data_IF_593998504232
#
_entry.id   IF_593998504232
#
_cell.length_a   1.000
_cell.length_b   1.000
_cell.length_c   1.000
_cell.angle_alpha   90.00
_cell.angle_beta   90.00
_cell.angle_gamma   90.00
#
_symmetry.space_group_name_H-M   'P 1'
#
loop_
_entity.id
_entity.type
_entity.pdbx_description
1 polymer ?
#
# COMPACT_ATOMS: atom_id res chain seq x y z
N UNK A 1 -16.22 3.29 30.13
CA UNK A 1 -16.48 1.99 29.20
C UNK A 1 -16.42 2.21 28.14
N UNK A 2 -16.92 3.62 27.42
CA UNK A 2 -17.05 4.06 26.30
C UNK A 2 -16.17 4.38 25.30
N UNK A 3 -14.73 5.00 26.41
CA UNK A 3 -13.36 5.07 25.58
C UNK A 3 -12.82 4.15 25.30
N UNK A 4 -12.83 2.95 25.34
CA UNK A 4 -11.76 1.92 25.16
C UNK A 4 -12.85 0.61 24.51
N UNK A 5 -13.76 0.83 24.33
CA UNK A 5 -14.92 0.12 23.76
C UNK A 5 -14.27 -1.49 22.75
N UNK A 6 -13.92 -0.66 21.73
CA UNK A 6 -12.99 -1.44 20.74
C UNK A 6 -11.71 -2.14 20.56
N UNK A 7 -11.15 -1.82 22.52
CA UNK A 7 -9.36 -2.75 23.26
C UNK A 7 -9.72 -3.83 23.39
N UNK A 8 -8.78 -4.96 22.37
CA UNK A 8 -9.01 -6.21 23.11
C UNK A 8 -8.26 -6.81 24.87
N UNK A 9 -8.79 -6.98 25.73
CA UNK A 9 -8.49 -7.28 26.76
C UNK A 9 -7.15 -7.30 27.65
N UNK A 10 -6.09 -7.56 25.89
CA UNK A 10 -4.81 -6.93 26.27
C UNK A 10 -4.25 -5.56 26.07
N UNK A 11 -4.73 -5.34 25.45
CA UNK A 11 -4.87 -3.80 24.75
C UNK A 11 -5.21 -3.08 25.53
N UNK A 12 -6.39 -3.62 26.00
CA UNK A 12 -7.59 -2.66 27.32
C UNK A 12 -6.85 -2.34 28.61
N UNK A 13 -5.77 -3.77 29.41
CA UNK A 13 -5.09 -3.58 30.24
C UNK A 13 -4.24 -2.66 30.35
N UNK A 14 -3.43 -2.66 28.87
CA UNK A 14 -2.19 -2.01 29.15
C UNK A 14 -2.53 -0.25 28.86
N UNK A 15 -3.87 -0.03 28.16
CA UNK A 15 -4.24 1.45 28.48
C UNK A 15 -5.07 1.97 29.66
N UNK A 16 -5.72 0.92 30.76
CA UNK A 16 -5.79 0.76 31.90
C UNK A 16 -4.44 1.34 32.64
N UNK A 17 -3.55 0.92 32.56
CA UNK A 17 -1.75 1.27 32.93
C UNK A 17 -1.46 2.36 32.70
N UNK A 18 -1.77 2.77 31.24
CA UNK A 18 -1.11 4.17 30.62
C UNK A 18 -1.61 5.54 30.78
N UNK A 19 -2.87 5.05 31.13
CA UNK A 19 -3.98 6.43 31.29
C UNK A 19 -5.08 6.84 32.88
N UNK A 20 -4.90 5.17 33.19
CA UNK A 20 -5.94 5.62 34.54
C UNK A 20 -5.14 5.28 35.64
N UNK A 21 -3.97 4.90 35.68
CA UNK A 21 -2.89 4.31 36.06
C UNK A 21 -3.51 2.70 37.03
N UNK A 22 -4.00 2.13 36.66
CA UNK A 22 -5.11 1.13 37.39
C UNK A 22 -3.78 -0.45 36.75
N UNK A 23 -3.41 -0.88 37.92
CA UNK A 23 -1.95 -1.93 37.05
C UNK A 23 -2.97 -3.41 37.72
N UNK A 24 -3.57 -3.84 36.67
CA UNK A 24 -4.26 -5.54 36.85
C UNK A 24 -3.59 -6.44 35.98
N UNK A 25 -3.74 -7.49 36.04
CA UNK A 25 -3.44 -8.77 34.88
C UNK A 25 -4.24 -8.64 34.02
N UNK A 26 -4.17 -9.08 32.73
CA UNK A 26 -5.09 -9.61 31.83
C UNK A 26 -5.91 -10.66 32.31
N UNK A 27 -5.23 -11.70 32.53
CA UNK A 27 -6.35 -12.55 33.02
C UNK A 27 -7.79 -11.94 34.22
N UNK A 28 -6.95 -10.98 34.88
CA UNK A 28 -7.86 -10.47 35.95
C UNK A 28 -8.90 -9.52 35.43
N UNK A 29 -8.61 -8.73 33.92
CA UNK A 29 -9.12 -8.05 33.20
C UNK A 29 -10.17 -8.65 32.81
N UNK A 30 -9.80 -10.05 32.19
CA UNK A 30 -10.84 -10.56 31.11
C UNK A 30 -11.93 -11.08 31.97
N UNK A 31 -11.54 -11.69 33.41
CA UNK A 31 -12.32 -12.29 34.16
C UNK A 31 -13.39 -11.49 34.75
N UNK A 32 -12.95 -10.49 34.92
CA UNK A 32 -14.20 -8.90 35.49
C UNK A 32 -15.35 -8.93 34.33
N UNK A 33 -14.79 -8.61 33.17
CA UNK A 33 -15.68 -8.26 31.60
C UNK A 33 -16.25 -8.98 31.27
N UNK A 34 -15.72 -10.25 31.25
CA UNK A 34 -17.18 -11.76 30.99
C UNK A 34 -18.02 -11.56 32.15
N UNK A 35 -17.87 -11.73 33.35
CA UNK A 35 -18.25 -11.29 34.35
C UNK A 35 -19.54 -10.68 33.90
N UNK A 36 -19.26 -9.37 33.60
CA UNK A 36 -20.13 -8.19 33.17
C UNK A 36 -20.72 -8.58 31.55
N UNK A 37 -20.60 -9.35 31.30
CA UNK A 37 -20.67 -10.26 29.60
C UNK A 37 -20.44 -9.20 28.50
N UNK A 38 -19.10 -8.37 28.80
CA UNK A 38 -18.38 -8.10 27.87
C UNK A 38 -17.10 -8.50 27.19
N UNK A 39 -17.67 -9.04 25.56
CA UNK A 39 -16.28 -9.96 25.14
C UNK A 39 -15.64 -9.12 24.40
N UNK A 40 -14.66 -9.96 24.51
CA UNK A 40 -13.48 -9.54 23.62
C UNK A 40 -13.58 -9.36 22.42
N UNK A 41 -12.98 -8.33 21.41
CA UNK A 41 -13.37 -8.11 19.92
C UNK A 41 -12.62 -9.69 19.30
N UNK A 42 -11.59 -9.91 19.36
CA UNK A 42 -11.04 -10.98 19.20
C UNK A 42 -11.42 -12.35 19.67
N UNK A 43 -12.65 -12.48 19.42
CA UNK A 43 -14.18 -13.90 19.27
C UNK A 43 -13.44 -15.19 18.70
N UNK A 44 -12.89 -14.50 17.21
CA UNK A 44 -12.35 -15.55 16.23
C UNK A 44 -11.58 -16.54 16.50
N UNK A 45 -10.65 -16.80 17.86
CA UNK A 45 -9.84 -17.67 18.29
C UNK A 45 -10.70 -18.82 18.93
N UNK A 46 -11.76 -17.94 19.67
CA UNK A 46 -12.28 -18.83 20.85
C UNK A 46 -13.09 -19.44 19.52
N UNK A 47 -13.58 -19.36 18.59
CA UNK A 47 -14.48 -20.35 17.44
C UNK A 47 -13.74 -21.50 16.76
N UNK A 48 -12.40 -20.62 16.17
CA UNK A 48 -11.42 -21.95 16.11
C UNK A 48 -11.41 -23.55 17.20
N UNK A 49 -10.91 -22.66 18.21
CA UNK A 49 -11.05 -23.38 19.47
C UNK A 49 -12.01 -24.42 19.63
N UNK A 50 -13.30 -23.77 19.53
CA UNK A 50 -14.77 -24.64 19.59
C UNK A 50 -15.51 -25.87 18.78
N UNK A 51 -14.37 -25.05 16.76
CA UNK A 51 -14.28 -26.16 16.38
C UNK A 51 -13.25 -27.03 16.18
N UNK A 52 -11.97 -26.81 16.68
CA UNK A 52 -11.13 -27.80 16.54
C UNK A 52 -11.90 -28.94 17.92
N UNK A 53 -12.13 -28.29 18.92
CA UNK A 53 -12.53 -29.18 20.27
C UNK A 53 -14.13 -29.95 19.60
N UNK A 54 -14.83 -29.44 18.79
CA UNK A 54 -15.78 -30.49 17.75
C UNK A 54 -15.05 -31.49 17.28
N UNK A 55 -14.33 -31.19 16.10
CA UNK A 55 -13.51 -32.29 15.38
C UNK A 55 -13.02 -33.36 15.74
N UNK A 56 -12.05 -32.77 17.11
CA UNK A 56 -11.45 -33.74 18.07
C UNK A 56 -12.66 -35.08 19.05
N UNK A 57 -13.58 -34.47 19.08
CA UNK A 57 -14.78 -35.36 19.44
C UNK A 57 -15.44 -35.81 18.67
N UNK A 58 -15.61 -35.67 17.15
CA UNK A 58 -16.26 -36.41 16.39
C UNK A 58 -15.43 -37.31 16.11
N UNK A 59 -13.78 -36.91 15.90
CA UNK A 59 -12.85 -37.81 15.79
C UNK A 59 -12.83 -39.22 16.40
N UNK A 60 -13.01 -38.97 17.94
CA UNK A 60 -13.13 -40.09 19.38
C UNK A 60 -14.79 -40.83 18.68
N UNK A 61 -15.99 -40.27 17.82
CA UNK A 61 -16.83 -41.39 17.59
C UNK A 61 -17.41 -41.52 16.66
N UNK A 62 -16.13 -41.43 15.30
CA UNK A 62 -15.70 -41.93 14.19
C UNK A 62 -15.39 -43.40 14.07
N UNK A 63 -16.60 -44.08 13.35
CA UNK A 63 -16.87 -45.43 13.25
C UNK A 63 -15.88 -45.96 11.93
N UNK A 64 -15.71 -45.20 10.66
CA UNK A 64 -15.00 -45.80 9.62
C UNK A 64 -13.27 -45.13 9.27
N UNK A 65 -12.29 -45.48 8.66
CA UNK A 65 -11.09 -44.81 8.42
C UNK A 65 -11.01 -44.15 7.95
N UNK A 66 -12.13 -43.87 6.55
CA UNK A 66 -12.22 -43.11 6.09
C UNK A 66 -12.75 -41.61 6.84
N UNK A 67 -13.57 -41.74 7.44
CA UNK A 67 -14.12 -40.49 8.39
C UNK A 67 -13.07 -39.97 9.06
N UNK A 68 -11.96 -40.88 10.18
CA UNK A 68 -10.95 -40.37 10.71
C UNK A 68 -9.98 -39.78 10.08
N UNK A 69 -9.46 -39.96 8.28
CA UNK A 69 -8.64 -39.23 7.90
C UNK A 69 -9.20 -38.08 7.17
N UNK A 70 -10.73 -37.88 6.66
CA UNK A 70 -11.61 -36.77 6.70
C UNK A 70 -11.39 -35.52 8.03
N UNK A 71 -11.59 -36.24 9.06
CA UNK A 71 -11.71 -35.53 9.95
C UNK A 71 -9.74 -34.92 10.60
N UNK A 72 -8.80 -35.76 10.13
CA UNK A 72 -8.10 -35.10 10.58
C UNK A 72 -7.16 -34.48 9.40
N UNK A 73 -7.42 -34.90 8.25
CA UNK A 73 -7.21 -33.48 7.38
C UNK A 73 -8.25 -32.03 7.28
N UNK A 74 -8.88 -32.17 8.06
CA UNK A 74 -9.61 -30.95 8.49
C UNK A 74 -9.16 -30.13 9.73
N UNK A 75 -8.43 -30.95 10.39
CA UNK A 75 -7.80 -30.72 11.71
C UNK A 75 -6.55 -29.90 11.32
N UNK A 76 -5.60 -30.39 10.10
CA UNK A 76 -4.64 -30.28 9.82
C UNK A 76 -5.17 -28.72 9.23
N UNK A 77 -5.77 -28.67 8.50
CA UNK A 77 -6.54 -27.33 7.77
C UNK A 77 -6.63 -26.39 8.71
N UNK A 78 -6.94 -26.64 9.93
CA UNK A 78 -7.68 -25.72 10.81
C UNK A 78 -6.38 -25.37 11.44
N UNK A 79 -5.38 -26.39 11.79
CA UNK A 79 -4.10 -25.61 12.09
C UNK A 79 -2.81 -25.00 11.97
N UNK A 80 -3.06 -24.86 10.11
CA UNK A 80 -2.25 -24.46 9.66
C UNK A 80 -0.86 -24.57 9.72
N UNK A 81 -0.28 -25.92 9.60
CA UNK A 81 0.51 -26.85 9.95
C UNK A 81 2.02 -26.65 8.84
N UNK A 82 1.92 -25.35 8.55
CA UNK A 82 3.16 -24.94 8.03
C UNK A 82 4.38 -24.86 8.84
N UNK A 83 5.79 -25.43 8.24
CA UNK A 83 6.82 -25.62 8.78
C UNK A 83 7.13 -24.03 9.40
N UNK A 84 7.65 -23.86 10.73
CA UNK A 84 7.81 -22.37 10.63
C UNK A 84 9.48 -22.25 10.63
N UNK A 85 9.48 -21.25 9.44
CA UNK A 85 10.98 -21.08 8.83
C UNK A 85 11.59 -20.56 10.44
N UNK A 86 12.64 -20.56 10.45
CA UNK A 86 13.47 -20.03 11.47
C UNK A 86 13.47 -18.69 11.23
N UNK A 87 14.28 -17.77 11.98
CA UNK A 87 14.26 -16.00 12.07
C UNK A 87 15.60 -16.23 11.23
N UNK A 88 16.31 -15.32 10.58
CA UNK A 88 17.17 -14.97 10.48
C UNK A 88 18.09 -14.24 11.43
N UNK A 89 19.63 -14.78 11.48
CA UNK A 89 20.52 -14.65 12.56
C UNK A 89 20.63 -13.04 12.85
N UNK A 90 20.73 -12.30 11.56
CA UNK A 90 21.47 -11.09 12.12
C UNK A 90 20.39 -9.90 12.01
N UNK A 91 20.39 -8.85 12.61
CA UNK A 91 19.60 -7.49 12.42
C UNK A 91 20.39 -6.97 11.01
N UNK A 92 19.08 -6.61 10.33
CA UNK A 92 19.22 -6.38 8.88
C UNK A 92 19.63 -7.07 7.65
N UNK A 93 19.78 -8.57 8.20
CA UNK A 93 19.61 -9.15 7.19
C UNK A 93 18.82 -9.51 6.11
N UNK A 94 17.28 -9.25 6.50
CA UNK A 94 15.85 -9.48 5.90
C UNK A 94 14.83 -8.26 6.48
N UNK A 95 14.58 -7.16 5.64
CA UNK A 95 13.44 -6.89 5.87
C UNK A 95 12.36 -7.67 5.46
N UNK A 96 10.86 -7.38 5.95
CA UNK A 96 9.69 -7.71 5.32
C UNK A 96 9.25 -6.90 5.16
N UNK A 97 8.90 -6.52 3.66
CA UNK A 97 8.00 -5.52 3.88
C UNK A 97 6.52 -5.48 3.03
N UNK A 98 5.35 -5.36 3.24
CA UNK A 98 3.92 -5.12 3.08
C UNK A 98 3.02 -4.10 3.16
N UNK A 99 2.07 -3.99 2.58
CA UNK A 99 1.18 -3.19 2.59
C UNK A 99 -0.24 -3.43 2.72
N UNK A 100 -1.16 -3.10 3.97
CA UNK A 100 -2.16 -3.83 4.41
C UNK A 100 -3.07 -2.66 4.39
N UNK A 101 -4.55 -2.61 3.75
CA UNK A 101 -5.93 -1.92 3.51
C UNK A 101 -6.14 -2.25 5.05
N UNK A 102 -6.77 -1.23 5.37
CA UNK A 102 -7.50 -1.27 7.03
C UNK A 102 -8.34 0.08 6.93
N UNK A 103 -9.59 -0.07 7.47
CA UNK A 103 -10.32 1.09 8.69
C UNK A 103 -9.43 1.51 9.64
N UNK A 104 -8.34 2.42 9.33
CA UNK A 104 -7.37 2.56 10.96
C UNK A 104 -8.35 4.07 11.28
N UNK A 105 -9.25 4.40 10.44
CA UNK A 105 -9.89 5.58 11.34
C UNK A 105 -11.47 5.18 10.98
N UNK A 106 -12.47 5.79 11.61
CA UNK A 106 -13.78 5.14 11.33
C UNK A 106 -14.12 6.54 10.01
N UNK A 107 -14.73 5.20 8.96
CA UNK A 107 -15.11 5.63 7.40
C UNK A 107 -14.21 6.03 6.35
N UNK A 108 -13.14 5.80 7.22
CA UNK A 108 -11.60 5.99 6.32
C UNK A 108 -10.78 4.57 6.19
N UNK A 109 -11.02 4.05 4.67
CA UNK A 109 -9.74 2.99 4.76
C UNK A 109 -8.54 3.58 4.36
N UNK A 110 -7.42 2.83 4.67
CA UNK A 110 -5.95 3.71 4.27
C UNK A 110 -5.36 2.25 4.23
N UNK A 111 -4.05 2.60 3.14
CA UNK A 111 -3.17 1.64 3.10
C UNK A 111 -1.61 1.66 4.07
N UNK A 112 -1.57 1.16 5.58
CA UNK A 112 -0.20 0.90 6.22
C UNK A 112 0.83 0.44 5.52
N UNK A 113 2.01 1.19 5.00
CA UNK A 113 3.16 0.12 4.62
C UNK A 113 4.06 0.11 5.50
N UNK A 114 4.51 -1.33 5.78
CA UNK A 114 5.37 -1.77 6.62
C UNK A 114 6.88 -2.38 6.57
N UNK A 115 7.48 -1.89 7.08
CA UNK A 115 8.96 -3.12 7.13
C UNK A 115 9.20 -3.68 8.06
N UNK A 116 9.40 -4.63 8.56
CA UNK A 116 9.59 -5.19 9.59
C UNK A 116 11.41 -6.22 9.95
N UNK A 117 12.03 -5.91 10.51
CA UNK A 117 13.28 -6.80 10.67
C UNK A 117 12.85 -8.32 10.81
N UNK A 118 13.52 -8.97 10.07
CA UNK A 118 13.28 -10.88 10.66
C UNK A 118 13.41 -11.36 11.72
N UNK A 119 14.88 -10.97 11.82
CA UNK A 119 15.61 -11.15 13.07
C UNK A 119 15.17 -10.91 14.51
N UNK A 120 14.59 -9.53 14.41
CA UNK A 120 14.44 -8.63 15.75
C UNK A 120 12.75 -8.89 16.17
N UNK A 121 12.29 -8.45 14.74
CA UNK A 121 10.85 -8.44 14.77
C UNK A 121 10.65 -6.99 14.92
N UNK A 122 11.67 -6.02 15.01
CA UNK A 122 11.54 -4.84 14.87
C UNK A 122 10.62 -4.00 13.76
N UNK A 123 9.93 -3.39 13.90
CA UNK A 123 9.53 -2.62 12.79
C UNK A 123 10.64 -1.22 12.48
N UNK A 124 10.56 -1.40 11.58
CA UNK A 124 12.08 -0.34 10.63
C UNK A 124 11.48 0.97 10.19
N UNK A 125 10.23 1.09 9.76
CA UNK A 125 9.07 1.56 8.71
C UNK A 125 7.91 2.01 8.87
N UNK A 126 7.50 2.50 8.73
CA UNK A 126 5.63 2.50 8.62
C UNK A 126 5.38 3.99 8.28
N UNK A 127 4.48 3.82 7.25
CA UNK A 127 3.43 4.81 6.35
C UNK A 127 2.34 4.87 5.74
N UNK A 128 1.42 5.75 6.19
CA UNK A 128 0.01 5.67 5.79
C UNK A 128 0.16 6.45 4.69
N UNK A 129 -1.09 5.66 3.35
CA UNK A 129 -1.29 6.47 2.00
C UNK A 129 -2.86 6.06 1.91
N UNK A 130 -3.35 6.84 1.04
CA UNK A 130 -4.76 6.18 0.58
C UNK A 130 -4.69 5.31 -0.13
N UNK A 131 -3.82 4.77 -0.92
CA UNK A 131 -3.82 3.59 -1.47
C UNK A 131 -2.15 2.81 -1.02
N UNK A 132 -1.38 1.78 -2.10
CA UNK A 132 -0.57 1.17 -1.94
C UNK A 132 -0.08 2.10 -3.22
N UNK A 133 1.21 2.47 -2.79
CA UNK A 133 1.87 3.77 -3.29
C UNK A 133 3.30 3.36 -3.49
N UNK A 134 4.57 3.57 -4.90
CA UNK A 134 5.56 3.73 -4.77
C UNK A 134 5.81 4.53 -3.75
N UNK A 135 5.59 5.93 -3.82
CA UNK A 135 6.00 7.01 -3.02
C UNK A 135 5.69 6.49 -1.06
N UNK A 136 4.98 6.20 -0.91
CA UNK A 136 4.66 4.92 0.86
C UNK A 136 5.59 4.18 0.78
N UNK A 137 5.98 3.23 -0.07
CA UNK A 137 7.27 2.23 0.18
C UNK A 137 8.72 3.49 0.22
N UNK A 138 8.41 4.40 -0.85
CA UNK A 138 9.95 5.05 -0.74
C UNK A 138 10.34 5.64 0.72
N UNK A 139 8.96 6.22 1.45
CA UNK A 139 8.89 6.83 3.18
C UNK A 139 9.55 6.02 3.68
N UNK A 140 8.52 4.41 3.72
CA UNK A 140 9.27 3.08 4.35
C UNK A 140 11.29 3.26 4.60
N UNK A 141 10.99 3.22 3.21
CA UNK A 141 12.41 2.85 2.39
C UNK A 141 13.49 3.81 3.40
N UNK A 142 13.57 5.54 3.05
CA UNK A 142 13.89 6.41 3.40
C UNK A 142 14.33 5.97 4.97
N UNK A 143 12.97 5.94 5.62
CA UNK A 143 13.22 5.63 7.14
C UNK A 143 13.98 4.61 7.40
N UNK A 144 14.19 3.71 6.90
CA UNK A 144 15.11 2.14 7.41
C UNK A 144 16.69 2.66 6.86
N UNK A 145 16.95 3.54 5.84
CA UNK A 145 17.94 3.89 5.39
C UNK A 145 18.57 5.28 6.28
N UNK A 146 18.11 6.08 6.97
CA UNK A 146 18.09 7.29 7.82
C UNK A 146 18.82 6.31 8.72
N UNK A 147 17.85 5.89 9.70
CA UNK A 147 17.79 5.29 10.92
C UNK A 147 18.66 4.00 11.15
N UNK A 148 18.94 3.12 10.19
CA UNK A 148 19.79 1.77 10.75
C UNK A 148 20.76 1.54 9.35
N UNK A 149 20.46 2.08 8.32
CA UNK A 149 21.55 2.04 7.44
C UNK A 149 20.69 0.86 6.33
N UNK A 150 21.33 0.50 5.38
CA UNK A 150 20.85 -0.34 4.05
C UNK A 150 21.10 -1.78 4.48
N UNK A 151 19.99 -2.27 4.37
CA UNK A 151 19.98 -3.71 4.08
C UNK A 151 20.24 -5.01 3.93
N UNK A 152 20.83 -5.77 4.11
CA UNK A 152 20.98 -6.67 2.66
C UNK A 152 20.08 -7.35 1.66
N UNK A 153 19.23 -7.67 2.62
CA UNK A 153 17.74 -8.06 1.75
C UNK A 153 16.29 -7.39 1.72
N UNK A 154 15.69 -7.51 1.19
CA UNK A 154 14.33 -6.77 0.76
C UNK A 154 13.30 -7.77 0.56
N UNK A 155 12.37 -8.49 1.60
CA UNK A 155 11.35 -9.74 1.02
C UNK A 155 10.05 -9.34 0.92
N UNK A 156 9.31 -8.84 -0.32
CA UNK A 156 7.59 -8.30 -0.54
C UNK A 156 7.32 -9.43 -1.11
N UNK A 157 5.84 -9.16 -1.64
CA UNK A 157 4.83 -10.13 -2.77
C UNK A 157 5.60 -9.68 -4.20
N UNK A 158 4.59 -10.57 -4.46
CA UNK A 158 4.79 -9.89 -6.31
C UNK A 158 3.72 -9.15 -6.93
N UNK A 159 3.34 -7.95 -6.51
CA UNK A 159 2.66 -6.56 -6.88
C UNK A 159 3.48 -5.87 -7.78
N UNK A 160 2.88 -5.33 -8.46
CA UNK A 160 3.36 -4.99 -9.77
C UNK A 160 4.30 -3.11 -9.02
N UNK A 161 4.42 -2.54 -8.02
CA UNK A 161 5.29 -2.01 -7.34
C UNK A 161 6.73 -2.49 -7.59
N UNK A 162 6.94 -4.22 -6.93
CA UNK A 162 7.97 -4.83 -6.94
C UNK A 162 8.14 -5.56 -7.87
N UNK A 163 7.53 -6.06 -9.08
CA UNK A 163 7.84 -6.98 -9.82
C UNK A 163 6.41 -6.76 -11.21
N UNK A 164 7.02 -6.17 -12.45
CA UNK A 164 6.45 -6.24 -13.48
C UNK A 164 6.87 -7.03 -14.64
N UNK A 165 5.94 -7.89 -15.28
CA UNK A 165 6.03 -8.66 -16.55
C UNK A 165 5.09 -7.96 -17.17
N UNK A 166 5.86 -7.57 -18.21
CA UNK A 166 4.93 -7.28 -19.25
C UNK A 166 4.29 -7.90 -20.09
N UNK A 167 2.98 -8.39 -20.22
CA UNK A 167 2.11 -9.37 -21.33
C UNK A 167 1.91 -9.34 -22.49
N UNK A 168 2.92 -10.49 -22.81
CA UNK A 168 3.41 -9.38 -24.89
C UNK A 168 4.45 -9.53 -25.24
N UNK A 169 5.51 -8.97 -24.36
CA UNK A 169 7.00 -8.81 -25.21
C UNK A 169 7.43 -9.95 -25.36
N UNK A 170 7.90 -10.37 -26.91
CA UNK A 170 8.67 -11.58 -27.42
C UNK A 170 10.44 -11.25 -26.89
N UNK A 171 10.42 -10.30 -26.24
CA UNK A 171 11.86 -9.92 -25.52
C UNK A 171 12.96 -10.36 -24.55
N UNK A 172 13.48 -11.47 -24.73
CA UNK A 172 14.57 -12.09 -23.81
C UNK A 172 14.81 -11.25 -22.82
N UNK A 173 14.47 -9.77 -22.87
CA UNK A 173 14.84 -8.88 -21.58
C UNK A 173 13.03 -9.01 -20.54
N UNK A 174 13.86 -9.78 -19.61
CA UNK A 174 13.16 -9.66 -18.66
C UNK A 174 13.38 -9.70 -17.68
N UNK A 175 13.70 -7.93 -17.78
CA UNK A 175 14.05 -6.95 -16.62
C UNK A 175 13.27 -5.45 -16.88
N UNK A 176 12.24 -5.80 -16.99
CA UNK A 176 11.45 -4.06 -16.85
C UNK A 176 11.77 -3.75 -15.49
N UNK A 177 13.01 -3.59 -15.00
CA UNK A 177 12.86 -3.04 -13.35
C UNK A 177 11.78 -2.44 -13.21
N UNK A 178 10.92 -2.49 -11.78
CA UNK A 178 10.20 -1.43 -11.44
C UNK A 178 10.92 -0.63 -10.71
N UNK A 179 10.34 0.70 -10.80
CA UNK A 179 11.12 1.70 -10.45
C UNK A 179 11.97 1.35 -8.59
N UNK A 180 11.01 0.65 -7.84
CA UNK A 180 11.58 0.44 -6.83
C UNK A 180 12.64 -0.57 -6.86
N UNK A 181 12.12 -1.61 -7.22
CA UNK A 181 13.35 -2.62 -8.00
C UNK A 181 15.21 -1.87 -8.64
N UNK A 182 15.03 -1.00 -8.80
CA UNK A 182 15.99 0.08 -9.32
C UNK A 182 16.54 0.76 -7.94
N UNK A 183 15.72 1.07 -7.28
CA UNK A 183 16.51 1.87 -6.29
C UNK A 183 17.31 0.52 -5.76
N UNK A 184 16.45 -0.42 -5.05
CA UNK A 184 16.98 -0.73 -4.02
C UNK A 184 18.23 -2.05 -4.84
N UNK A 185 18.53 -2.01 -6.26
CA UNK A 185 19.74 -2.43 -6.98
C UNK A 185 21.00 -1.03 -6.83
N UNK A 186 20.41 -0.05 -7.22
CA UNK A 186 21.51 1.03 -6.75
C UNK A 186 22.15 1.06 -5.15
N UNK A 187 21.17 0.79 -4.41
CA UNK A 187 21.70 0.70 -2.84
C UNK A 187 22.63 -0.94 -2.46
N UNK A 188 22.13 -1.30 -3.72
CA UNK A 188 23.38 -2.79 -3.63
C UNK A 188 22.16 -4.02 -2.63
N UNK A 189 20.55 -3.61 -2.59
CA UNK A 189 19.70 -4.86 -1.89
C UNK A 189 18.97 -5.31 -2.76
N UNK A 190 19.39 -6.86 -2.20
CA UNK A 190 18.41 -8.27 -2.78
C UNK A 190 17.14 -7.52 -2.55
N UNK A 191 16.16 -7.50 -4.03
CA UNK A 191 14.77 -7.68 -3.91
C UNK A 191 14.29 -8.99 -4.37
N UNK A 192 13.27 -9.78 -3.15
CA UNK A 192 13.26 -10.71 -3.30
C UNK A 192 11.43 -10.78 -3.07
N UNK A 193 11.13 -11.37 -4.12
CA UNK A 193 9.52 -11.34 -4.70
C UNK A 193 8.85 -12.70 -4.10
N UNK A 194 8.07 -13.12 -3.21
CA UNK A 194 7.17 -14.39 -3.71
C UNK A 194 5.69 -13.99 -3.09
N UNK A 195 5.08 -15.31 -3.94
CA UNK A 195 3.61 -15.37 -4.07
C UNK A 195 3.06 -16.24 -2.87
N UNK A 196 3.81 -16.82 -2.26
CA UNK A 196 3.84 -17.73 -1.09
C UNK A 196 3.01 -16.99 0.04
N UNK A 197 2.13 -16.74 0.46
CA UNK A 197 2.12 -16.22 1.80
C UNK A 197 2.97 -16.53 3.11
N UNK A 198 2.64 -17.87 3.05
CA UNK A 198 3.32 -18.62 4.44
C UNK A 198 4.71 -17.84 4.84
N UNK A 199 5.47 -17.04 3.63
CA UNK A 199 7.01 -16.71 3.30
C UNK A 199 6.82 -15.35 4.69
N UNK A 200 5.77 -14.62 4.67
CA UNK A 200 5.77 -13.67 5.05
C UNK A 200 4.85 -13.51 6.50
N UNK A 201 4.58 -14.79 7.03
CA UNK A 201 4.14 -14.86 8.28
C UNK A 201 4.48 -13.73 9.46
N UNK A 202 5.59 -13.16 9.26
CA UNK A 202 5.97 -12.15 10.11
C UNK A 202 4.79 -10.95 10.32
N UNK A 203 5.58 -10.06 8.67
CA UNK A 203 4.44 -9.22 9.06
C UNK A 203 2.71 -9.09 8.76
N UNK A 204 2.21 -10.00 8.32
CA UNK A 204 1.19 -10.50 8.15
C UNK A 204 0.63 -10.42 9.81
N UNK A 205 1.30 -11.31 10.99
CA UNK A 205 1.06 -11.23 12.21
C UNK A 205 1.39 -9.86 12.87
N UNK A 206 2.31 -8.95 12.46
CA UNK A 206 2.11 -7.69 12.90
C UNK A 206 0.87 -6.81 12.26
N UNK A 207 0.70 -6.91 10.83
CA UNK A 207 -0.53 -6.39 10.08
C UNK A 207 -1.89 -6.93 11.53
N UNK A 208 -1.64 -7.72 11.69
CA UNK A 208 -3.08 -8.47 12.62
C UNK A 208 -2.92 -7.36 13.94
N UNK A 209 -1.83 -7.53 14.33
CA UNK A 209 -1.83 -6.90 15.92
C UNK A 209 -1.64 -5.25 15.84
N UNK A 210 -1.57 -4.83 14.10
CA UNK A 210 -1.69 -3.04 14.36
C UNK A 210 -3.11 -2.82 14.03
N UNK A 211 -3.47 -3.68 13.87
CA UNK A 211 -5.27 -3.48 12.93
C UNK A 211 -5.78 -3.69 14.54
N UNK A 212 -5.42 -4.31 15.59
CA UNK A 212 -6.18 -4.42 16.63
C UNK A 212 -6.04 -3.34 17.62
N UNK A 213 -5.31 -2.88 17.63
CA UNK A 213 -4.52 -1.83 18.50
C UNK A 213 -4.50 -0.25 17.85
N UNK A 214 -3.81 -0.24 16.67
CA UNK A 214 -3.17 1.93 16.29
C UNK A 214 -4.83 2.25 15.83
N UNK A 215 -5.67 1.45 15.19
CA UNK A 215 -7.39 2.23 15.28
C UNK A 215 -7.54 2.81 16.59
N UNK A 216 -7.38 2.40 17.79
CA UNK A 216 -7.60 2.82 19.13
C UNK A 216 -6.65 3.71 19.56
N UNK A 217 -5.64 3.85 19.14
CA UNK A 217 -4.54 4.67 19.64
C UNK A 217 -4.66 5.70 18.85
N UNK A 218 -5.08 6.17 17.66
CA UNK A 218 -5.42 6.74 16.88
C UNK A 218 -6.70 7.71 17.05
N UNK A 219 -7.49 6.60 17.57
CA UNK A 219 -8.89 7.46 18.03
C UNK A 219 -8.69 8.19 19.63
N UNK A 220 -7.87 7.66 20.02
CA UNK A 220 -7.49 8.22 21.08
C UNK A 220 -6.90 9.40 21.17
N UNK A 221 -6.03 9.87 20.39
CA UNK A 221 -5.38 10.71 19.71
C UNK A 221 -6.14 11.99 18.65
N UNK A 222 -7.04 11.49 18.98
CA UNK A 222 -8.18 12.35 18.28
C UNK A 222 -7.55 12.68 16.21
N UNK A 223 -6.91 11.52 15.77
CA UNK A 223 -6.39 11.49 14.58
C UNK A 223 -7.17 11.06 13.85
N UNK A 224 -7.27 12.49 12.43
CA UNK A 224 -8.71 11.74 11.50
C UNK A 224 -8.24 12.01 10.06
N UNK A 225 -6.72 12.51 9.73
CA UNK A 225 -6.36 12.60 8.68
C UNK A 225 -4.49 12.37 8.52
N UNK A 226 -4.15 11.15 7.57
CA UNK A 226 -3.23 10.90 7.14
C UNK A 226 -1.76 11.28 7.37
N UNK A 227 -1.56 12.75 7.62
CA UNK A 227 -0.32 12.90 7.56
C UNK A 227 0.19 13.37 9.08
N UNK A 228 -1.25 13.34 10.07
CA UNK A 228 -1.19 13.49 11.70
C UNK A 228 -1.10 12.08 11.90
N UNK A 229 -1.67 11.04 11.01
CA UNK A 229 -1.26 9.60 11.43
C UNK A 229 -0.02 9.44 11.01
N UNK A 230 0.67 9.95 10.01
CA UNK A 230 1.76 9.54 9.82
C UNK A 230 2.85 10.14 11.07
N UNK A 231 3.11 11.30 11.74
CA UNK A 231 3.80 12.07 12.54
C UNK A 231 3.17 11.32 13.68
N UNK A 232 2.18 10.65 14.04
CA UNK A 232 2.11 9.76 15.11
C UNK A 232 2.37 8.37 15.02
N UNK A 233 2.82 8.05 13.86
CA UNK A 233 3.02 6.65 13.94
C UNK A 233 4.80 6.63 14.31
N UNK A 234 5.23 7.64 13.96
CA UNK A 234 7.08 7.85 13.74
C UNK A 234 6.66 7.44 15.52
N UNK A 235 6.24 7.95 16.25
CA UNK A 235 6.31 7.57 18.21
C UNK A 235 5.48 6.57 18.21
N UNK A 236 4.63 6.23 18.08
CA UNK A 236 3.87 5.21 17.96
C UNK A 236 4.84 3.51 17.92
N UNK A 237 5.53 3.59 16.65
CA UNK A 237 6.38 2.58 16.58
C UNK A 237 7.66 2.37 17.35
N UNK A 238 8.34 3.20 17.75
CA UNK A 238 9.53 3.59 18.62
C UNK A 238 8.90 3.04 20.08
N UNK A 239 7.97 3.45 20.67
CA UNK A 239 7.26 2.71 22.27
C UNK A 239 6.60 0.83 21.46
N UNK A 240 5.70 0.95 20.63
CA UNK A 240 5.73 -0.43 20.00
C UNK A 240 7.05 -1.53 20.19
N UNK A 241 7.70 -1.08 19.01
CA UNK A 241 9.21 -1.79 19.59
C UNK A 241 9.83 -1.99 20.73
N UNK A 242 9.75 -1.01 21.63
CA UNK A 242 10.16 -0.99 22.81
C UNK A 242 9.40 -2.20 23.62
N UNK A 243 8.56 -2.70 23.34
CA UNK A 243 7.70 -3.34 24.07
C UNK A 243 7.51 -4.90 23.63
N UNK A 244 7.95 -5.01 21.95
CA UNK A 244 7.48 -5.99 20.99
C UNK A 244 8.52 -6.65 20.62
N UNK A 245 9.79 -6.32 20.23
CA UNK A 245 11.04 -6.59 19.63
C UNK A 245 12.03 -7.36 20.35
N UNK A 246 12.37 -8.62 19.36
CA UNK A 246 13.14 -9.77 20.44
C UNK A 246 14.90 -9.15 20.29
N UNK A 247 15.35 -9.49 21.40
CA UNK A 247 17.06 -9.86 21.24
C UNK A 247 17.44 -10.60 20.12
N UNK A 248 18.27 -9.82 18.93
CA UNK A 248 18.37 -11.08 17.65
C UNK A 248 19.70 -11.77 18.68
N UNK A 249 19.54 -13.15 17.57
CA UNK A 249 20.50 -14.07 17.92
C UNK A 249 21.97 -14.22 18.02
N UNK A 250 22.29 -12.79 17.25
CA UNK A 250 23.63 -12.20 16.79
C UNK A 250 23.40 -10.60 17.31
N UNK A 251 24.84 -10.31 18.35
CA UNK A 251 25.10 -8.82 18.45
C UNK A 251 24.99 -8.70 17.36
N UNK A 252 25.92 -8.57 16.19
CA UNK A 252 25.83 -8.46 14.60
C UNK A 252 25.15 -7.59 14.29
N UNK A 253 24.91 -6.28 13.31
CA UNK A 253 24.05 -5.68 12.64
C UNK A 253 24.94 -6.47 11.28
N UNK A 254 24.10 -6.54 9.91
CA UNK A 254 25.08 -6.33 8.98
C UNK A 254 24.16 -5.28 8.21
N UNK A 255 23.58 -4.33 8.85
CA UNK A 255 23.20 -3.03 7.82
C UNK A 255 24.60 -2.28 8.00
N UNK A 256 24.48 -2.18 6.51
CA UNK A 256 25.49 -0.80 6.16
C UNK A 256 25.39 0.46 6.19
N UNK A 257 26.15 0.75 5.85
CA UNK A 257 26.95 2.18 6.23
C UNK A 257 24.94 3.30 6.13
N UNK A 258 24.90 4.26 6.63
CA UNK A 258 23.72 5.35 6.23
C UNK A 258 24.39 5.88 5.09
N UNK A 259 23.53 6.13 4.22
CA UNK A 259 23.83 6.94 2.75
C UNK A 259 23.37 8.39 3.21
N UNK A 260 23.79 9.59 2.68
CA UNK A 260 23.83 10.70 2.97
C UNK A 260 22.42 11.20 2.33
N UNK A 261 21.56 12.36 2.98
CA UNK A 261 20.54 12.21 2.51
C UNK A 261 20.25 13.04 1.11
N UNK A 262 21.36 13.74 0.57
CA UNK A 262 21.22 13.47 -1.02
C UNK A 262 21.38 12.60 -2.08
N UNK A 263 21.69 11.11 -1.69
CA UNK A 263 21.90 10.15 -2.04
C UNK A 263 21.02 9.19 -2.00
N UNK A 264 20.08 9.35 -1.02
CA UNK A 264 18.49 8.87 -0.91
C UNK A 264 17.35 9.87 -1.15
N UNK A 265 18.04 10.57 -1.25
CA UNK A 265 17.03 11.90 -2.28
C UNK A 265 17.05 11.56 -3.49
N UNK A 266 18.25 10.62 -4.03
CA UNK A 266 18.15 10.47 -5.81
C UNK A 266 18.22 9.43 -6.10
N UNK A 267 18.14 8.29 -4.95
CA UNK A 267 18.21 7.27 -5.24
C UNK A 267 16.36 6.78 -5.05
N UNK A 268 15.25 7.44 -4.59
CA UNK A 268 14.80 6.94 -4.24
C UNK A 268 13.81 7.79 -5.27
N UNK A 269 14.25 8.47 -6.48
CA UNK A 269 13.58 9.31 -7.41
C UNK A 269 12.75 8.57 -8.30
N UNK A 270 11.37 9.13 -8.93
CA UNK A 270 10.94 8.50 -9.74
C UNK A 270 11.45 9.61 -11.37
N UNK A 271 11.75 7.76 -11.76
CA UNK A 271 12.45 8.32 -13.03
C UNK A 271 11.38 7.98 -14.16
N UNK A 272 11.05 9.34 -15.69
CA UNK A 272 10.04 8.93 -16.46
C UNK A 272 10.89 9.29 -17.63
N UNK A 273 11.12 8.70 -18.60
CA UNK A 273 10.97 9.13 -20.28
C UNK A 273 10.19 10.41 -20.78
N UNK A 274 10.97 10.96 -21.50
CA UNK A 274 10.13 12.19 -22.28
C UNK A 274 11.05 12.51 -23.34
N UNK A 275 10.49 13.83 -23.95
CA UNK A 275 11.07 14.32 -25.40
C UNK A 275 11.06 15.48 -25.10
N UNK A 276 11.91 16.29 -25.30
CA UNK A 276 12.36 17.80 -25.80
C UNK A 276 10.84 18.30 -26.68
N UNK A 277 10.64 19.28 -26.81
CA UNK A 277 9.64 19.79 -27.95
C UNK A 277 10.20 20.97 -28.69
N UNK A 278 9.61 21.78 -29.57
CA UNK A 278 9.94 22.22 -30.30
C UNK A 278 10.28 23.86 -29.90
N UNK A 279 9.58 23.66 -28.38
CA UNK A 279 10.26 25.24 -27.66
C UNK A 279 11.37 25.00 -26.66
N UNK A 280 11.72 23.78 -27.13
CA UNK A 280 13.32 23.31 -26.44
C UNK A 280 12.97 22.99 -24.80
N UNK A 281 11.73 22.26 -24.54
CA UNK A 281 10.89 22.42 -22.98
C UNK A 281 10.77 21.12 -22.96
N UNK A 282 10.21 21.15 -21.66
CA UNK A 282 9.73 19.63 -21.28
C UNK A 282 8.23 19.27 -20.88
N UNK A 283 8.07 18.31 -21.02
CA UNK A 283 6.28 18.45 -20.71
C UNK A 283 6.25 17.45 -19.38
N UNK A 284 6.19 17.60 -18.04
CA UNK A 284 5.59 17.18 -17.36
C UNK A 284 4.92 17.47 -16.40
N UNK A 285 3.87 16.62 -16.16
CA UNK A 285 2.55 16.81 -14.98
C UNK A 285 1.68 17.96 -15.28
N UNK A 286 1.63 17.99 -16.74
CA UNK A 286 0.59 18.81 -17.02
C UNK A 286 1.45 20.53 -17.53
N UNK A 287 2.94 20.54 -16.80
CA UNK A 287 3.49 21.90 -17.12
C UNK A 287 4.76 21.59 -18.32
N UNK A 288 5.36 23.06 -18.39
CA UNK A 288 6.37 22.66 -18.91
C UNK A 288 7.65 23.22 -18.19
N UNK A 289 9.03 22.66 -18.70
CA UNK A 289 10.00 23.14 -17.90
C UNK A 289 11.13 22.96 -19.27
N UNK A 290 12.12 24.38 -18.50
CA UNK A 290 13.25 24.31 -19.23
C UNK A 290 14.28 23.67 -18.74
N UNK A 291 15.55 23.40 -19.10
CA UNK A 291 16.80 23.01 -18.46
C UNK A 291 17.45 23.67 -18.42
N UNK A 292 18.27 23.91 -17.07
CA UNK A 292 19.28 24.92 -16.66
C UNK A 292 20.57 24.08 -16.22
N UNK A 293 21.79 24.41 -16.84
CA UNK A 293 22.66 24.04 -16.25
C UNK A 293 23.12 24.35 -14.64
N UNK A 294 24.78 23.82 -14.04
CA UNK A 294 24.66 24.60 -12.72
C UNK A 294 25.44 25.87 -12.93
N UNK A 295 24.93 26.84 -13.69
CA UNK A 295 25.46 28.16 -13.17
C UNK A 295 24.20 28.71 -13.81
N UNK A 296 22.97 28.04 -14.02
CA UNK A 296 21.30 28.75 -13.77
C UNK A 296 21.22 29.11 -15.53
N UNK A 297 21.87 28.93 -16.28
CA UNK A 297 21.48 28.86 -18.06
C UNK A 297 21.02 27.98 -18.30
N UNK A 298 19.95 28.63 -19.25
CA UNK A 298 19.11 27.84 -20.38
C UNK A 298 19.81 26.80 -21.28
N UNK A 299 20.04 25.36 -21.11
CA UNK A 299 20.41 24.89 -22.26
C UNK A 299 19.37 24.25 -23.10
N UNK A 300 19.31 24.51 -24.32
CA UNK A 300 18.90 23.82 -25.68
C UNK A 300 19.28 22.61 -26.19
N UNK A 301 18.37 22.15 -26.37
CA UNK A 301 18.39 20.42 -27.23
C UNK A 301 17.70 20.43 -28.23
N UNK A 302 17.78 19.82 -29.44
CA UNK A 302 16.94 19.67 -30.44
C UNK A 302 15.36 18.40 -29.88
N UNK A 303 14.59 19.15 -30.69
CA UNK A 303 12.93 18.75 -30.75
C UNK A 303 13.16 17.12 -30.98
N UNK A 304 12.55 16.62 -30.43
CA UNK A 304 12.75 14.62 -30.79
C UNK A 304 13.68 14.30 -30.07
N UNK A 305 14.77 14.99 -28.68
CA UNK A 305 15.59 14.98 -28.28
C UNK A 305 15.41 13.49 -26.60
N UNK A 306 15.29 12.30 -26.91
CA UNK A 306 15.49 11.48 -25.51
C UNK A 306 15.67 12.07 -23.99
N UNK A 307 14.59 12.39 -23.32
CA UNK A 307 15.28 12.57 -21.67
C UNK A 307 15.33 12.29 -20.99
N UNK A 308 15.53 11.85 -19.53
CA UNK A 308 14.92 11.22 -18.66
C UNK A 308 14.83 12.04 -17.69
N UNK A 309 13.46 12.56 -17.02
CA UNK A 309 12.99 12.94 -15.74
C UNK A 309 13.05 11.97 -14.63
N UNK A 310 13.94 12.97 -13.69
CA UNK A 310 14.42 12.24 -12.22
C UNK A 310 13.71 13.50 -11.52
N UNK A 311 12.57 12.91 -10.64
CA UNK A 311 11.32 13.39 -9.67
C UNK A 311 12.03 13.20 -8.51
N UNK A 312 13.52 14.02 -8.00
CA UNK A 312 13.71 13.89 -6.53
C UNK A 312 12.39 13.37 -5.77
N UNK A 313 12.72 12.43 -4.33
CA UNK A 313 12.31 12.23 -3.55
C UNK A 313 11.57 13.43 -2.69
N UNK A 314 12.07 14.37 -2.64
CA UNK A 314 12.08 15.94 -2.12
C UNK A 314 10.63 16.80 -2.91
N UNK A 315 11.05 16.54 -4.05
CA UNK A 315 9.90 16.53 -5.74
C UNK A 315 10.79 17.91 -6.21
N UNK A 316 12.49 17.57 -6.20
CA UNK A 316 12.84 18.40 -6.73
C UNK A 316 13.40 17.33 -8.24
N UNK A 317 13.26 19.08 -9.33
CA UNK A 317 13.09 18.01 -10.56
C UNK A 317 14.24 17.89 -11.60
N UNK A 318 15.06 16.81 -12.11
CA UNK A 318 16.32 17.01 -12.84
C UNK A 318 15.85 15.85 -14.10
N UNK A 319 16.45 16.39 -14.97
CA UNK A 319 16.41 15.86 -16.60
C UNK A 319 18.03 15.35 -16.89
N UNK A 320 18.16 13.90 -17.30
CA UNK A 320 19.13 13.06 -17.97
C UNK A 320 19.37 13.01 -19.32
N UNK A 321 20.22 13.67 -20.17
CA UNK A 321 20.90 13.50 -21.57
C UNK A 321 21.46 13.10 -21.67
N UNK A 322 21.25 11.90 -22.69
CA UNK A 322 22.06 10.97 -22.90
C UNK A 322 23.21 10.29 -22.02
N UNK A 323 22.10 10.09 -20.95
CA UNK A 323 22.84 9.02 -19.51
C UNK A 323 24.12 9.98 -19.22
N UNK A 324 24.71 10.92 -19.48
CA UNK A 324 25.63 11.54 -19.08
C UNK A 324 25.36 12.79 -18.46
N UNK A 325 24.77 13.89 -19.11
CA UNK A 325 24.62 15.39 -18.41
C UNK A 325 23.39 15.64 -17.71
N UNK A 326 23.41 15.91 -16.48
CA UNK A 326 21.93 16.22 -15.53
C UNK A 326 22.07 17.57 -15.26
N UNK A 327 20.81 18.06 -16.14
CA UNK A 327 20.55 19.85 -15.67
C UNK A 327 19.66 19.37 -14.72
N UNK A 328 19.16 20.45 -13.95
CA UNK A 328 18.10 20.90 -13.35
C UNK A 328 17.09 21.18 -14.15
N UNK A 329 15.24 21.33 -14.08
CA UNK A 329 14.00 21.72 -14.15
C UNK A 329 13.59 23.05 -13.70
N UNK A 330 13.34 23.92 -14.37
CA UNK A 330 12.65 24.97 -13.82
C UNK A 330 11.34 25.13 -15.13
N UNK A 331 10.22 25.41 -13.79
CA UNK A 331 9.26 25.68 -14.12
C UNK A 331 8.87 26.75 -15.20
N UNK A 332 8.31 26.52 -16.65
CA UNK A 332 8.18 27.68 -17.21
C UNK A 332 6.71 28.27 -16.63
N UNK A 333 6.78 29.82 -15.79
CA UNK A 333 5.24 30.00 -15.44
C UNK A 333 4.44 30.77 -16.67
N UNK A 334 2.94 30.24 -16.85
CA UNK A 334 2.14 30.92 -17.88
C UNK A 334 2.60 30.47 -18.97
N UNK A 335 2.81 29.02 -19.72
CA UNK A 335 3.91 28.87 -21.23
C UNK A 335 2.03 29.29 -21.66
N UNK A 336 1.26 28.92 -21.33
CA UNK A 336 0.01 30.17 -22.62
C UNK A 336 0.08 31.42 -22.61
N UNK A 337 0.65 32.09 -21.65
CA UNK A 337 0.65 33.75 -21.71
C UNK A 337 2.01 34.08 -22.83
N UNK A 338 2.73 33.77 -22.62
CA UNK A 338 3.89 33.53 -23.86
C UNK A 338 3.79 33.66 -25.29
N UNK A 339 2.59 32.87 -25.29
CA UNK A 339 2.49 32.82 -26.81
C UNK A 339 1.08 33.13 -27.78
N UNK A 340 0.65 33.95 -27.10
CA UNK A 340 -0.51 34.83 -27.65
C UNK A 340 -0.31 35.32 -28.99
N UNK A 341 0.29 36.11 -29.71
CA UNK A 341 1.00 36.30 -30.79
C UNK A 341 0.92 35.67 -31.49
N UNK A 342 1.38 33.80 -31.56
CA UNK A 342 0.89 33.28 -32.45
C UNK A 342 -0.04 32.18 -32.79
N UNK A 343 -1.28 31.97 -31.49
CA UNK A 343 -1.88 31.38 -31.49
C UNK A 343 -3.00 32.07 -32.15
N UNK A 344 -3.46 31.59 -33.57
CA UNK A 344 -4.58 32.43 -33.72
C UNK A 344 -5.84 32.79 -32.93
N UNK A 345 -6.58 33.72 -32.66
CA UNK A 345 -7.64 33.35 -31.70
C UNK A 345 -8.86 32.50 -31.78
N UNK A 346 -8.87 31.26 -31.29
CA UNK A 346 -9.25 29.95 -31.09
C UNK A 346 -10.88 30.86 -31.83
N UNK A 347 -11.10 30.12 -32.64
CA UNK A 347 -12.74 30.51 -33.58
C UNK A 347 -13.44 29.99 -33.06
N UNK A 348 -14.36 31.28 -33.16
CA UNK A 348 -15.77 31.06 -31.94
C UNK A 348 -16.77 29.58 -32.22
N UNK A 349 -16.19 28.84 -31.00
CA UNK A 349 -16.49 27.54 -30.98
C UNK A 349 -18.24 27.56 -31.37
N UNK A 350 -18.74 27.58 -33.09
CA UNK A 350 -19.78 27.09 -32.97
C UNK A 350 -20.74 26.62 -32.13
N UNK A 351 -21.83 26.76 -31.16
CA UNK A 351 -22.09 25.75 -30.18
C UNK A 351 -22.75 24.52 -31.24
N UNK A 352 -21.77 23.50 -30.85
CA UNK A 352 -22.16 22.36 -31.49
C UNK A 352 -23.91 21.50 -31.34
N UNK A 353 -24.54 22.37 -32.17
CA UNK A 353 -26.14 21.68 -32.44
C UNK A 353 -25.99 20.14 -32.17
N UNK A 354 -26.49 19.87 -30.34
CA UNK A 354 -26.96 18.57 -29.71
C UNK A 354 -27.25 16.91 -30.99
N UNK A 355 -26.22 16.64 -31.62
CA UNK A 355 -26.39 15.72 -32.51
C UNK A 355 -28.03 14.59 -32.02
N UNK A 356 -28.98 15.34 -32.32
CA UNK A 356 -30.56 14.54 -31.98
C UNK A 356 -30.62 13.68 -32.83
N UNK A 357 -30.08 12.52 -32.81
CA UNK A 357 -30.27 11.54 -33.73
C UNK A 357 -31.48 11.35 -34.50
N UNK A 358 -32.02 10.57 -36.01
CA UNK A 358 -32.84 10.79 -36.57
C UNK A 358 -33.48 9.55 -35.24
N UNK A 359 -34.98 9.80 -35.57
CA UNK A 359 -35.94 8.58 -35.38
C UNK A 359 -35.93 7.26 -35.98
N UNK A 360 -35.15 7.01 -36.77
CA UNK A 360 -34.30 5.88 -37.69
C UNK A 360 -33.32 5.35 -36.97
N UNK A 361 -33.01 6.04 -36.30
CA UNK A 361 -31.02 5.74 -35.56
C UNK A 361 -31.53 4.40 -34.39
N UNK A 362 -30.32 3.48 -34.54
CA UNK A 362 -30.95 2.19 -34.60
C UNK A 362 -31.14 2.12 -32.42
N UNK A 363 -30.70 3.30 -31.68
CA UNK A 363 -31.09 3.80 -30.16
C UNK A 363 -32.62 3.94 -30.31
N UNK A 364 -32.93 5.28 -31.34
CA UNK A 364 -34.49 5.11 -30.99
C UNK A 364 -35.49 4.18 -31.62
N UNK A 365 -34.99 3.58 -32.10
CA UNK A 365 -36.17 2.63 -32.84
C UNK A 365 -36.26 1.68 -32.07
N UNK A 366 -35.04 0.95 -31.07
CA UNK A 366 -35.26 -0.40 -30.28
C UNK A 366 -35.85 0.46 -28.78
N UNK A 367 -35.92 1.82 -28.66
CA UNK A 367 -36.49 2.54 -27.23
C UNK A 367 -37.92 2.48 -27.40
N UNK A 368 -37.70 2.81 -28.74
CA UNK A 368 -39.52 3.06 -29.42
C UNK A 368 -40.07 1.96 -29.42
N UNK A 369 -39.68 1.31 -29.86
CA UNK A 369 -39.84 -0.29 -30.46
C UNK A 369 -40.29 -1.29 -28.86
N UNK A 370 -39.35 -1.06 -27.95
CA UNK A 370 -39.50 -1.21 -26.12
C UNK A 370 -40.88 -0.61 -25.63
N UNK A 371 -41.20 0.34 -26.10
CA UNK A 371 -42.36 1.47 -25.37
C UNK A 371 -43.57 0.91 -26.37
N UNK A 372 -43.42 0.96 -27.51
CA UNK A 372 -44.90 -0.07 -28.42
C UNK A 372 -45.33 -1.43 -27.66
N UNK A 373 -43.84 -1.81 -27.52
CA UNK A 373 -44.15 -3.74 -26.96
C UNK A 373 -44.69 -3.22 -25.37
N UNK A 374 -44.70 -2.43 -24.68
CA UNK A 374 -44.98 -2.40 -22.69
C UNK A 374 -46.30 -1.80 -23.13
N UNK A 375 -46.71 -1.07 -24.46
CA UNK A 375 -47.92 -0.28 -23.89
C UNK A 375 -48.81 -1.73 -24.77
N UNK A 376 -48.66 -2.31 -25.66
CA UNK A 376 -49.36 -3.72 -26.00
C UNK A 376 -49.28 -4.67 -25.01
N UNK A 377 -48.61 -4.35 -23.98
CA UNK A 377 -49.42 -5.58 -22.96
C UNK A 377 -50.09 -5.09 -21.72
N UNK A 378 -49.98 -3.60 -21.87
CA UNK A 378 -51.09 -2.88 -20.70
C UNK A 378 -52.37 -2.94 -20.95
N UNK A 379 -52.70 -3.20 -22.85
CA UNK A 379 -53.92 -3.18 -22.99
C UNK A 379 -54.51 -4.59 -23.07
N UNK A 380 -53.43 -5.73 -23.26
CA UNK A 380 -54.14 -6.81 -23.04
C UNK A 380 -54.42 -7.38 -22.14
N UNK A 381 -53.54 -6.52 -20.72
CA UNK A 381 -54.42 -7.14 -19.24
C UNK A 381 -55.80 -6.62 -18.94
N UNK A 382 -55.88 -4.79 -19.29
CA UNK A 382 -57.10 -4.29 -19.56
C UNK A 382 -58.29 -5.09 -19.94
N UNK A 383 -58.11 -6.11 -21.53
CA UNK A 383 -59.48 -6.53 -21.81
C UNK A 383 -59.22 -8.11 -21.67
N UNK A 384 -58.29 -8.50 -20.65
CA UNK A 384 -58.55 -9.58 -20.04
C UNK A 384 -59.52 -9.32 -18.47
N UNK A 385 -59.38 -8.41 -18.11
CA UNK A 385 -60.18 -7.71 -16.88
C UNK A 385 -61.24 -7.54 -17.02
N UNK A 386 -62.00 -7.45 -18.47
CA UNK A 386 -63.21 -6.94 -18.86
C UNK A 386 -64.01 -8.09 -19.87
N UNK A 387 -63.13 -9.54 -19.60
CA UNK A 387 -64.28 -10.62 -20.50
C UNK A 387 -64.27 -11.58 -18.89
#
# INVERSE_FOLDING_TARGET
MNKYYDANFTHFTELLSKHENITLSVSTVAHILEKEFILSPKVTRAKKKRVKKLLETQKKSAKTAREVCQIHNNLIAIEDAHSRRPRHAYFGEQEQADATPYEWVSGKIWHLHLAIDDATGIVTGGWFDTQETLHAYYHVLKQILTTYGIPAKIFTDNRTVFNYKRKNSPSLDKDTQTQFGYACKQLGIRLNTSSVPQAKGRIERLNQTLQSRLPVELRLAGIHDIDSANEFLKSYLKEFNAKFALLPNSTKSVFVEQPSDEQINLTLAVLTGRTIDHGHSIKFNRHYYRLLNSQGEQVHYAAGTKVLVIQAFDGSLYCSVNDTDVYALEAIPDHAAYSPEFDPEPAPQKPKKPNIPDMNHPWKKASYMRYLRSRSYHNNETLKELL
#
